data_IF_616057984071
#
_entry.id   IF_616057984071
#
_cell.length_a   1.000
_cell.length_b   1.000
_cell.length_c   1.000
_cell.angle_alpha   90.00
_cell.angle_beta   90.00
_cell.angle_gamma   90.00
#
_symmetry.space_group_name_H-M   'P 1'
#
loop_
_entity.id
_entity.type
_entity.pdbx_description
1 polymer ?
#
# COMPACT_ATOMS: atom_id res chain seq x y z
N UNK A 1 -16.68 2.37 13.68
CA UNK A 1 -15.32 1.91 13.78
C UNK A 1 -14.46 2.70 14.52
N UNK A 2 -13.56 2.04 15.67
CA UNK A 2 -12.74 3.30 16.54
C UNK A 2 -10.85 2.88 15.54
N UNK A 3 -10.31 3.51 15.10
CA UNK A 3 -8.50 3.27 15.24
C UNK A 3 -7.74 3.49 16.03
N UNK A 4 -6.94 3.13 16.60
CA UNK A 4 -5.80 3.29 17.38
C UNK A 4 -4.98 4.38 16.39
N UNK A 5 -4.49 5.66 17.29
CA UNK A 5 -3.65 6.28 16.80
C UNK A 5 -2.28 6.38 16.63
N UNK A 6 -1.87 6.01 15.70
CA UNK A 6 -0.35 5.54 15.81
C UNK A 6 0.42 7.04 15.69
N UNK A 7 -0.22 8.21 15.63
CA UNK A 7 0.40 9.18 16.09
C UNK A 7 0.68 9.89 17.11
N UNK A 8 0.12 9.07 18.10
CA UNK A 8 0.27 9.00 19.06
C UNK A 8 0.86 7.96 20.16
N UNK A 9 1.81 8.67 21.08
CA UNK A 9 2.40 7.79 22.42
C UNK A 9 1.84 8.09 23.25
N UNK A 10 1.82 6.75 24.44
CA UNK A 10 1.40 7.25 26.11
C UNK A 10 2.64 7.40 26.81
N UNK A 11 3.43 8.66 27.42
CA UNK A 11 5.21 8.28 28.13
C UNK A 11 4.07 9.38 29.92
N UNK A 12 4.65 7.76 30.12
CA UNK A 12 4.43 8.37 31.79
C UNK A 12 2.95 8.23 31.82
N UNK A 13 2.12 9.05 32.40
CA UNK A 13 0.68 9.64 32.50
C UNK A 13 0.38 10.85 31.42
N UNK A 14 0.78 11.71 30.17
CA UNK A 14 0.36 12.05 29.37
C UNK A 14 0.80 11.69 27.94
N UNK A 15 0.00 12.05 26.89
CA UNK A 15 0.05 11.65 25.59
C UNK A 15 0.62 12.57 24.94
N UNK A 16 1.81 11.92 24.33
CA UNK A 16 2.78 12.51 23.26
C UNK A 16 2.37 12.82 21.41
N UNK A 17 2.47 13.53 20.88
CA UNK A 17 2.22 12.92 19.49
C UNK A 17 3.54 12.96 18.41
N UNK A 18 3.98 12.11 17.80
CA UNK A 18 4.77 11.80 16.90
C UNK A 18 4.33 12.87 16.03
N UNK A 19 5.91 13.67 15.24
CA UNK A 19 4.96 14.29 14.15
C UNK A 19 5.36 13.58 12.63
N UNK A 20 4.16 14.35 12.08
CA UNK A 20 3.60 13.36 10.70
C UNK A 20 3.67 14.41 9.44
N UNK A 21 3.61 13.47 8.28
CA UNK A 21 3.56 14.93 6.70
C UNK A 21 3.06 13.63 6.12
N UNK A 22 1.92 13.60 5.02
CA UNK A 22 1.19 12.77 4.34
C UNK A 22 1.86 12.84 3.16
N UNK A 23 1.74 12.21 2.30
CA UNK A 23 2.15 11.88 0.30
C UNK A 23 1.79 13.38 0.07
N UNK A 24 1.12 13.40 -0.03
CA UNK A 24 0.98 14.78 -1.01
C UNK A 24 1.78 15.84 -0.63
N UNK A 25 2.37 15.81 0.88
CA UNK A 25 2.81 17.35 1.40
C UNK A 25 4.11 16.97 1.15
N UNK A 26 4.78 15.60 1.23
CA UNK A 26 6.06 14.99 0.78
C UNK A 26 5.91 15.36 -1.08
N UNK A 27 5.32 15.13 -1.82
CA UNK A 27 5.49 15.33 -3.11
C UNK A 27 5.03 16.60 -3.44
N UNK A 28 4.51 17.60 -2.80
CA UNK A 28 4.49 19.03 -2.96
C UNK A 28 3.28 19.57 -3.84
N UNK A 29 2.78 18.56 -3.23
CA UNK A 29 0.95 18.61 -4.39
C UNK A 29 0.15 18.99 -3.05
N UNK A 30 -1.30 19.57 -3.49
CA UNK A 30 -2.60 20.06 -3.35
C UNK A 30 -3.58 18.59 -3.43
N UNK A 31 -4.62 18.78 -2.92
CA UNK A 31 -5.59 18.04 -3.49
C UNK A 31 -6.14 17.72 -4.60
N UNK A 32 -6.11 19.52 -5.58
CA UNK A 32 -6.53 19.49 -6.70
C UNK A 32 -5.58 18.82 -7.75
N UNK A 33 -4.05 18.34 -7.15
CA UNK A 33 -3.32 17.70 -7.85
C UNK A 33 -2.83 16.12 -7.70
N UNK A 34 -3.82 15.76 -6.74
CA UNK A 34 -3.54 14.37 -6.24
C UNK A 34 -3.53 13.31 -7.13
N UNK A 35 -3.97 13.59 -8.28
CA UNK A 35 -4.60 12.70 -9.55
C UNK A 35 -2.89 12.50 -10.43
N UNK A 36 -2.10 13.55 -9.70
CA UNK A 36 -0.77 13.13 -10.85
C UNK A 36 0.59 12.69 -9.92
N UNK A 37 0.45 12.42 -8.40
CA UNK A 37 0.80 11.42 -7.68
C UNK A 37 1.40 10.19 -7.90
N UNK A 38 2.56 9.58 -8.34
CA UNK A 38 2.70 8.48 -8.86
C UNK A 38 3.70 7.69 -8.08
N UNK A 39 3.28 6.27 -7.46
CA UNK A 39 4.46 5.58 -6.59
C UNK A 39 5.85 5.54 -7.42
N UNK A 40 6.25 5.75 -8.58
CA UNK A 40 7.24 6.29 -8.58
C UNK A 40 7.95 7.80 -8.10
N UNK A 41 7.19 8.86 -8.14
CA UNK A 41 7.59 10.19 -7.64
C UNK A 41 7.77 9.59 -6.03
N UNK A 42 6.95 9.29 -5.52
CA UNK A 42 7.35 8.82 -4.00
C UNK A 42 8.19 7.60 -3.70
N UNK A 43 8.45 6.91 -4.70
CA UNK A 43 9.85 6.30 -4.57
C UNK A 43 10.94 7.17 -4.34
N UNK A 44 11.16 7.63 -5.30
CA UNK A 44 12.23 8.92 -5.68
C UNK A 44 12.16 9.78 -4.01
N UNK A 45 11.21 10.09 -3.81
CA UNK A 45 11.42 10.68 -2.05
C UNK A 45 12.24 9.88 -1.09
N UNK A 46 11.41 8.38 -1.26
CA UNK A 46 11.69 7.82 -0.08
C UNK A 46 13.17 7.55 -0.01
N UNK A 47 13.92 7.43 -1.66
CA UNK A 47 15.54 7.11 -1.68
C UNK A 47 16.26 7.93 -1.39
N UNK A 48 15.55 9.17 -1.48
CA UNK A 48 16.49 10.66 -0.76
C UNK A 48 16.05 11.32 0.60
N UNK A 49 15.63 10.84 1.24
CA UNK A 49 14.93 11.53 2.71
C UNK A 49 13.82 10.32 3.92
N UNK A 50 14.17 9.19 3.72
CA UNK A 50 13.65 8.01 4.46
C UNK A 50 14.71 7.39 5.40
N UNK A 51 14.87 7.10 6.25
CA UNK A 51 16.09 6.14 7.08
C UNK A 51 16.78 5.09 6.40
N UNK A 52 15.76 3.96 6.14
CA UNK A 52 16.05 3.13 5.66
C UNK A 52 15.41 2.79 4.36
N UNK A 53 15.59 3.42 2.90
CA UNK A 53 15.10 3.08 1.67
C UNK A 53 14.40 2.31 0.88
N UNK A 54 15.59 1.09 1.38
CA UNK A 54 15.42 -0.69 0.25
C UNK A 54 14.10 -0.99 0.96
N UNK A 55 14.47 -1.52 2.87
CA UNK A 55 12.93 -1.83 3.47
C UNK A 55 11.74 -1.09 2.99
N UNK A 56 11.73 0.45 3.34
CA UNK A 56 10.83 1.15 2.96
C UNK A 56 10.15 1.20 1.64
N UNK A 57 10.76 1.04 0.58
CA UNK A 57 10.40 0.41 -0.71
C UNK A 57 9.77 -0.64 -0.88
N UNK A 58 10.77 -1.98 -0.22
CA UNK A 58 9.40 -3.30 -0.15
C UNK A 58 8.44 -2.90 0.53
N UNK A 59 8.37 -2.68 1.93
CA UNK A 59 6.95 -1.97 2.18
C UNK A 59 6.10 -1.52 1.40
N UNK A 60 6.51 0.25 0.36
CA UNK A 60 5.18 0.25 -0.13
C UNK A 60 5.02 -0.43 -1.23
N UNK A 61 5.81 -1.02 -1.77
CA UNK A 61 5.67 -2.34 -2.72
C UNK A 61 5.01 -3.31 -2.24
N UNK A 62 4.64 -3.96 -1.15
CA UNK A 62 3.87 -4.94 -0.92
C UNK A 62 2.30 -4.17 -0.59
N UNK A 63 2.41 -3.21 0.25
CA UNK A 63 1.11 -2.03 0.32
C UNK A 63 0.60 -1.99 -1.32
N UNK A 64 1.00 -1.19 -2.02
CA UNK A 64 0.49 -1.57 -3.28
C UNK A 64 0.14 -3.03 -4.15
N UNK A 65 0.81 -3.74 -4.14
CA UNK A 65 -0.41 -5.14 -4.21
C UNK A 65 -0.67 -5.68 -3.54
N UNK A 66 -1.23 -5.42 -2.20
CA UNK A 66 -1.97 -5.84 -1.02
C UNK A 66 -3.26 -5.14 -1.68
N UNK A 67 -3.21 -3.84 -2.19
CA UNK A 67 -4.32 -3.15 -2.54
C UNK A 67 -5.14 -3.34 -3.36
N UNK A 68 -3.81 -3.54 -4.22
CA UNK A 68 -4.96 -4.58 -5.70
C UNK A 68 -5.69 -5.87 -5.12
N UNK A 69 -4.81 -6.60 -4.46
CA UNK A 69 -5.36 -8.05 -3.98
C UNK A 69 -6.49 -7.80 -3.53
N UNK A 70 -6.89 -6.66 -2.36
CA UNK A 70 -8.43 -6.52 -2.23
C UNK A 70 -9.40 -5.46 -3.27
N UNK A 71 -8.90 -5.88 -3.89
CA UNK A 71 -9.59 -4.87 -5.26
C UNK A 71 -10.23 -2.93 -4.75
N UNK A 72 -9.38 -2.17 -4.11
CA UNK A 72 -9.61 -1.12 -3.87
C UNK A 72 -8.54 0.20 -5.09
N UNK A 73 -9.58 1.27 -4.64
CA UNK A 73 -9.23 1.89 -5.77
C UNK A 73 -9.82 3.31 -5.56
N UNK A 74 -9.19 3.38 -4.01
CA UNK A 74 -9.15 5.36 -3.80
C UNK A 74 -7.76 5.49 -2.93
N UNK A 75 -6.33 5.08 -3.66
CA UNK A 75 -5.46 5.68 -2.89
C UNK A 75 -4.42 6.48 -3.66
N UNK A 76 -5.03 7.83 -2.67
CA UNK A 76 -5.03 9.02 -2.92
C UNK A 76 -3.54 9.20 -2.08
N UNK A 77 -2.61 9.88 -2.39
CA UNK A 77 -1.04 10.60 -2.02
C UNK A 77 -1.44 10.54 -0.37
N UNK A 78 -2.56 11.18 0.03
CA UNK A 78 -2.75 11.60 1.55
C UNK A 78 -3.28 10.35 2.39
N UNK A 79 -3.02 8.85 1.85
CA UNK A 79 -3.01 8.13 2.67
C UNK A 79 -2.15 7.30 3.34
N UNK A 80 -0.90 7.85 2.60
CA UNK A 80 0.36 7.70 2.68
C UNK A 80 0.84 8.71 3.86
N UNK A 81 1.53 8.06 4.64
CA UNK A 81 2.34 9.27 5.36
C UNK A 81 3.54 8.66 5.97
N UNK A 82 4.54 9.45 6.25
CA UNK A 82 5.79 9.40 7.24
C UNK A 82 6.11 10.04 8.43
N UNK A 83 6.18 10.06 9.75
CA UNK A 83 6.51 10.55 10.82
C UNK A 83 8.17 11.29 10.33
N UNK A 84 8.16 11.73 11.15
CA UNK A 84 9.31 12.85 11.08
C UNK A 84 9.85 13.16 12.22
N UNK A 85 11.31 12.81 12.72
CA UNK A 85 12.12 12.39 13.75
C UNK A 85 12.76 14.35 14.00
N UNK A 86 12.79 14.99 13.10
CA UNK A 86 13.53 16.25 13.09
C UNK A 86 15.20 16.12 11.98
N UNK A 87 15.50 14.62 11.47
CA UNK A 87 16.44 14.62 10.45
C UNK A 87 16.00 13.78 9.15
N UNK A 88 15.16 12.42 9.36
CA UNK A 88 15.21 11.74 8.76
C UNK A 88 13.56 10.78 8.65
N UNK A 89 13.01 10.74 7.41
CA UNK A 89 11.79 10.02 7.43
C UNK A 89 11.54 8.33 7.66
N UNK A 90 10.38 8.20 8.07
CA UNK A 90 10.02 6.78 8.80
C UNK A 90 8.37 6.63 7.98
N UNK A 91 8.14 5.86 7.25
CA UNK A 91 7.11 5.53 6.70
C UNK A 91 6.47 5.05 8.00
N UNK A 92 4.46 5.44 7.88
CA UNK A 92 3.95 5.12 9.12
C UNK A 92 3.26 3.81 9.08
N UNK A 93 3.10 3.30 9.92
CA UNK A 93 1.80 1.99 9.85
C UNK A 93 0.56 2.36 8.46
N UNK A 94 0.68 1.03 7.98
CA UNK A 94 -0.69 1.46 6.69
C UNK A 94 -1.74 1.54 7.76
N UNK A 95 -2.59 2.49 7.44
CA UNK A 95 -4.00 2.49 8.36
C UNK A 95 -4.97 1.81 6.55
N UNK A 96 -5.89 2.44 6.57
CA UNK A 96 -6.98 1.69 5.31
C UNK A 96 -6.57 2.61 4.23
N UNK A 97 -6.06 1.76 3.32
CA UNK A 97 -5.23 1.56 1.95
C UNK A 97 -5.82 1.10 0.71
N UNK A 98 -5.65 2.07 -0.26
CA UNK A 98 -6.61 1.60 -1.02
C UNK A 98 -5.93 1.47 -3.05
N UNK A 99 -6.40 2.27 -4.02
CA UNK A 99 -5.17 2.56 -5.33
C UNK A 99 -6.14 3.73 -6.42
N UNK A 100 -4.88 4.88 -6.31
CA UNK A 100 -5.72 5.87 -7.32
C UNK A 100 -4.33 6.91 -7.72
N UNK A 101 -3.31 6.10 -7.08
CA UNK A 101 -1.63 6.91 -7.89
C UNK A 101 -1.46 5.95 -8.77
N UNK A 102 -0.88 6.74 -9.40
CA UNK A 102 -0.48 6.22 -11.07
C UNK A 102 1.30 5.29 -10.57
N UNK A 103 0.73 3.59 -11.05
CA UNK A 103 1.61 2.96 -10.47
C UNK A 103 2.98 2.70 -11.40
N UNK A 104 3.03 3.22 -12.80
CA UNK A 104 4.03 2.62 -13.85
C UNK A 104 4.14 4.07 -14.82
N UNK A 105 4.95 4.83 -15.28
CA UNK A 105 4.55 6.13 -15.78
C UNK A 105 2.83 6.32 -16.10
N UNK A 106 1.93 6.76 -16.86
CA UNK A 106 0.32 7.00 -17.04
C UNK A 106 0.16 6.13 -16.68
N UNK A 107 0.04 4.56 -16.50
CA UNK A 107 -0.57 3.53 -16.28
C UNK A 107 -0.76 3.32 -14.97
N UNK A 108 -1.92 3.29 -14.21
CA UNK A 108 -2.88 3.23 -12.98
C UNK A 108 -3.68 1.54 -12.99
N UNK A 109 -3.62 0.88 -13.52
CA UNK A 109 -4.11 -0.55 -14.02
C UNK A 109 -4.04 -1.21 -12.58
N UNK A 110 -5.15 -1.74 -11.78
CA UNK A 110 -4.96 -2.27 -10.67
C UNK A 110 -4.41 -3.62 -11.09
N UNK A 111 -3.52 -4.07 -11.37
CA UNK A 111 -2.98 -5.32 -12.47
C UNK A 111 -1.71 -5.52 -12.21
N UNK A 112 -1.19 -6.91 -11.72
CA UNK A 112 -0.12 -7.42 -10.64
C UNK A 112 1.32 -7.37 -12.11
N UNK A 113 0.74 -7.23 -13.07
CA UNK A 113 1.97 -7.08 -14.23
C UNK A 113 2.44 -5.73 -14.07
N UNK A 114 1.35 -4.76 -14.25
CA UNK A 114 2.15 -3.25 -14.00
C UNK A 114 3.15 -3.09 -12.90
N UNK A 115 2.54 -3.46 -11.90
CA UNK A 115 3.38 -3.54 -10.89
C UNK A 115 4.48 -4.26 -10.90
N UNK A 116 4.69 -5.56 -11.74
CA UNK A 116 6.19 -6.19 -12.08
C UNK A 116 6.74 -5.36 -12.82
N UNK A 117 6.22 -4.79 -13.74
CA UNK A 117 6.63 -3.60 -14.62
C UNK A 117 7.51 -2.35 -13.83
N UNK A 118 6.53 -1.83 -12.56
CA UNK A 118 7.30 -0.69 -11.63
C UNK A 118 8.56 -1.09 -10.61
N UNK A 119 8.69 -2.61 -10.34
CA UNK A 119 9.38 -3.47 -9.76
C UNK A 119 10.75 -2.29 -9.19
N UNK A 120 11.40 -2.12 -10.37
CA UNK A 120 12.78 -1.62 -10.26
C UNK A 120 12.55 -0.47 -9.90
N UNK A 121 11.83 0.43 -9.74
CA UNK A 121 11.55 1.98 -8.50
C UNK A 121 11.68 1.55 -7.18
N UNK A 122 10.95 0.27 -7.02
CA UNK A 122 11.12 0.20 -5.84
C UNK A 122 12.40 -0.69 -5.10
N UNK A 123 13.42 -0.78 -6.22
CA UNK A 123 15.02 -1.22 -6.03
C UNK A 123 14.39 -2.80 -5.77
N UNK A 124 13.58 -3.34 -6.06
CA UNK A 124 13.62 -5.06 -6.60
C UNK A 124 13.83 -5.44 -7.70
N UNK A 125 14.05 -6.85 -7.92
CA UNK A 125 14.28 -7.65 -9.24
C UNK A 125 13.01 -8.02 -9.00
N UNK A 126 12.62 -8.38 -10.95
CA UNK A 126 11.39 -8.84 -11.03
C UNK A 126 10.82 -9.90 -10.08
N UNK A 127 11.72 -11.03 -9.72
CA UNK A 127 11.94 -11.86 -9.00
C UNK A 127 11.72 -11.86 -7.58
N UNK A 128 12.06 -10.76 -6.99
CA UNK A 128 11.46 -10.37 -5.87
C UNK A 128 10.42 -9.64 -5.67
N UNK A 129 9.74 -8.86 -6.58
CA UNK A 129 8.77 -8.21 -6.76
C UNK A 129 7.62 -10.06 -7.16
N UNK A 130 8.23 -10.29 -7.61
CA UNK A 130 6.98 -12.11 -7.93
C UNK A 130 6.93 -12.52 -6.79
N UNK A 131 8.12 -12.79 -6.14
CA UNK A 131 8.17 -13.46 -4.89
C UNK A 131 7.25 -12.58 -3.73
N UNK A 132 6.94 -11.28 -3.56
CA UNK A 132 6.05 -10.80 -2.76
C UNK A 132 4.74 -11.05 -3.35
N UNK A 133 4.13 -10.70 -4.40
CA UNK A 133 2.99 -11.16 -4.99
C UNK A 133 2.38 -12.31 -4.33
N UNK A 134 3.14 -13.60 -4.97
CA UNK A 134 2.99 -14.58 -4.62
C UNK A 134 3.15 -15.26 -3.45
N UNK A 135 3.59 -14.58 -2.42
CA UNK A 135 3.36 -14.56 -1.20
C UNK A 135 2.13 -14.15 -0.58
N UNK A 136 2.05 -12.56 -1.01
CA UNK A 136 0.64 -11.81 -1.31
C UNK A 136 -0.51 -12.95 -1.01
N UNK A 137 -0.66 -13.33 -2.18
CA UNK A 137 -2.03 -14.48 -3.14
C UNK A 137 -2.03 -15.32 -1.84
N UNK A 138 -0.98 -16.24 -1.84
CA UNK A 138 -1.09 -17.48 -1.01
C UNK A 138 -1.79 -17.34 0.17
N UNK A 139 -0.74 -15.63 1.14
CA UNK A 139 -1.69 -15.62 2.23
C UNK A 139 -3.33 -15.05 2.42
N UNK A 140 -3.58 -14.52 1.34
CA UNK A 140 -4.75 -13.99 1.36
C UNK A 140 -5.81 -15.12 1.18
N UNK A 141 -5.03 -16.17 0.44
CA UNK A 141 -6.40 -17.70 0.24
C UNK A 141 -6.00 -18.47 1.39
N UNK A 142 -5.20 -17.99 2.15
CA UNK A 142 -5.04 -18.97 2.94
C UNK A 142 -5.54 -18.85 4.56
N UNK A 143 -5.87 -17.43 4.37
CA UNK A 143 -6.80 -17.01 5.71
C UNK A 143 -8.25 -16.45 5.28
N UNK A 144 -8.65 -16.36 4.22
CA UNK A 144 -9.73 -15.59 3.72
C UNK A 144 -10.90 -16.29 4.46
N UNK A 145 -11.35 -17.79 4.90
CA UNK A 145 -12.35 -18.12 5.73
C UNK A 145 -12.14 -17.90 7.11
N UNK A 146 -10.90 -17.59 7.66
CA UNK A 146 -10.52 -17.35 9.39
C UNK A 146 -11.03 -15.99 9.55
N UNK A 147 -10.42 -14.90 8.60
CA UNK A 147 -10.74 -13.46 8.66
C UNK A 147 -12.12 -12.99 8.48
N UNK A 148 -12.72 -13.72 7.73
CA UNK A 148 -14.61 -13.79 6.82
C UNK A 148 -15.41 -14.38 8.60
N UNK A 149 -14.64 -15.09 9.17
CA UNK A 149 -15.29 -15.84 10.21
C UNK A 149 -14.98 -14.83 11.37
N UNK A 150 -13.65 -14.36 11.79
CA UNK A 150 -13.84 -13.12 12.83
C UNK A 150 -14.46 -11.67 12.72
N UNK A 151 -14.25 -11.72 11.50
CA UNK A 151 -14.95 -10.32 10.60
C UNK A 151 -17.12 -10.52 10.48
N UNK A 152 -17.27 -11.34 11.20
CA UNK A 152 -18.80 -11.96 11.23
C UNK A 152 -19.44 -11.67 9.92
N UNK A 153 -18.71 -12.10 8.40
CA UNK A 153 -18.98 -12.26 7.42
C UNK A 153 -20.16 -13.26 7.20
N UNK A 154 -21.36 -12.61 6.39
CA UNK A 154 -22.07 -13.90 6.25
C UNK A 154 -21.76 -14.27 4.90
N UNK A 155 -22.29 -15.61 5.05
CA UNK A 155 -22.10 -16.50 3.57
C UNK A 155 -22.09 -15.53 2.14
N UNK A 156 -23.44 -14.83 2.64
CA UNK A 156 -23.13 -14.06 1.01
C UNK A 156 -22.71 -12.85 0.71
N UNK A 157 -22.17 -12.32 2.08
CA UNK A 157 -20.82 -11.55 1.52
C UNK A 157 -19.66 -11.75 1.28
N UNK A 158 -19.55 -13.07 1.83
CA UNK A 158 -18.20 -14.12 1.24
C UNK A 158 -18.35 -14.34 -0.02
N UNK A 159 -19.05 -15.10 -0.60
CA UNK A 159 -19.75 -15.13 -2.18
C UNK A 159 -19.34 -13.97 -2.97
N UNK A 160 -20.34 -12.55 -2.12
CA UNK A 160 -19.97 -11.18 -2.96
C UNK A 160 -18.27 -10.65 -3.40
N UNK A 161 -17.47 -11.08 -2.06
CA UNK A 161 -16.34 -10.53 -1.94
C UNK A 161 -15.37 -11.29 -2.70
N UNK A 162 -15.27 -12.68 -2.75
CA UNK A 162 -14.41 -13.51 -3.02
C UNK A 162 -14.60 -13.37 -4.55
N UNK A 163 -13.09 -13.39 -5.15
CA UNK A 163 -12.97 -13.51 -6.46
C UNK A 163 -13.47 -12.30 -7.25
N UNK A 164 -13.97 -11.51 -6.43
CA UNK A 164 -15.01 -10.08 -7.16
C UNK A 164 -14.16 -8.48 -6.38
N UNK A 165 -14.13 -8.56 -5.33
CA UNK A 165 -13.29 -7.71 -5.00
C UNK A 165 -11.89 -7.89 -4.34
N UNK A 166 -11.70 -8.93 -3.68
CA UNK A 166 -10.86 -9.83 -3.21
C UNK A 166 -10.48 -10.76 -4.24
N UNK A 167 -8.68 -10.85 -4.56
CA UNK A 167 -8.48 -11.86 -5.66
C UNK A 167 -8.69 -11.51 -7.14
N UNK A 168 -9.78 -10.42 -7.41
CA UNK A 168 -10.32 -10.04 -8.72
C UNK A 168 -9.54 -10.83 -9.81
N UNK A 169 -10.01 -11.38 -10.63
CA UNK A 169 -9.36 -11.85 -12.31
C UNK A 169 -8.93 -10.66 -13.03
N UNK A 170 -9.57 -9.82 -12.91
CA UNK A 170 -8.90 -8.52 -13.51
C UNK A 170 -7.90 -8.15 -13.05
N UNK A 171 -7.57 -8.27 -12.04
CA UNK A 171 -5.79 -7.80 -11.26
C UNK A 171 -4.68 -9.43 -11.33
N UNK A 172 -5.25 -10.34 -11.74
CA UNK A 172 -4.19 -11.26 -11.81
C UNK A 172 -4.29 -11.37 -13.46
N UNK A 173 -5.02 -10.70 -14.39
CA UNK A 173 -4.58 -10.80 -15.94
C UNK A 173 -3.16 -10.32 -16.01
N UNK A 174 -2.70 -11.40 -17.30
CA UNK A 174 -1.30 -11.42 -17.81
C UNK A 174 -0.23 -11.16 -16.79
N UNK A 175 -0.24 -11.42 -15.22
CA UNK A 175 -0.17 -12.17 -14.28
C UNK A 175 0.49 -13.89 -14.59
N UNK A 176 1.90 -14.12 -15.24
CA UNK A 176 1.92 -15.74 -15.35
C UNK A 176 2.71 -16.35 -13.80
N UNK A 177 2.34 -17.06 -12.75
CA UNK A 177 3.23 -17.63 -12.26
C UNK A 177 4.41 -18.36 -12.89
N UNK A 178 5.28 -17.94 -12.37
CA UNK A 178 6.52 -18.33 -12.81
C UNK A 178 7.37 -19.64 -11.68
#
# INVERSE_FOLDING_TARGET
MLIERFDRVQVQEDWQRKAMVSGLTLLGLNEMMARYASYEDFAEIIRHRFRSASTTLKELFSRLVFNILCGNTDDHARNHAAFWDGDMLCLTPANEATQAMLISGDNRMSQLNVCLEAAQHFLLSRDEAGTIIKQQIEVVEANWSLVCDEANLSEMDRALFWKRQFLNPFALQGFIEA
#
